data_IF_527233522833
#
_entry.id   IF_527233522833
#
_cell.length_a   1.000
_cell.length_b   1.000
_cell.length_c   1.000
_cell.angle_alpha   90.00
_cell.angle_beta   90.00
_cell.angle_gamma   90.00
#
_symmetry.space_group_name_H-M   'P 1'
#
loop_
_entity.id
_entity.type
_entity.pdbx_description
1 polymer ?
#
# COMPACT_ATOMS: atom_id res chain seq x y z
N UNK A 1 -5.24 -15.52 14.38
CA UNK A 1 -5.67 -15.08 12.94
C UNK A 1 -4.92 -13.47 12.80
N UNK A 2 -5.31 -12.66 13.74
CA UNK A 2 -5.08 -11.28 13.98
C UNK A 2 -4.07 -10.94 13.70
N UNK A 3 -3.07 -11.53 14.50
CA UNK A 3 -1.73 -11.68 15.30
C UNK A 3 -1.12 -11.90 13.83
N UNK A 4 -1.13 -12.57 12.96
CA UNK A 4 -0.67 -13.07 11.62
C UNK A 4 -0.44 -11.61 10.42
N UNK A 5 -2.30 -11.06 10.78
CA UNK A 5 -1.99 -10.33 9.58
C UNK A 5 -2.03 -8.45 10.37
N UNK A 6 -1.45 -8.57 11.71
CA UNK A 6 -1.14 -7.21 12.08
C UNK A 6 0.62 -7.25 11.99
N UNK A 7 1.15 -8.67 11.55
CA UNK A 7 2.63 -8.62 10.99
C UNK A 7 2.50 -8.79 9.72
N UNK A 8 1.51 -9.15 8.77
CA UNK A 8 1.85 -8.57 7.35
C UNK A 8 1.50 -6.97 7.18
N UNK A 9 0.84 -6.52 8.09
CA UNK A 9 0.90 -5.19 7.62
C UNK A 9 1.78 -4.17 7.72
N UNK A 10 2.96 -4.64 9.11
CA UNK A 10 3.84 -4.27 9.78
C UNK A 10 4.89 -4.14 9.06
N UNK A 11 5.08 -5.68 8.56
CA UNK A 11 6.06 -5.94 7.38
C UNK A 11 5.96 -4.99 6.17
N UNK A 12 4.85 -5.15 5.89
CA UNK A 12 4.55 -3.98 4.63
C UNK A 12 4.91 -2.78 4.44
N UNK A 13 4.90 -2.38 5.95
CA UNK A 13 5.06 -0.82 6.16
C UNK A 13 6.36 -0.56 6.51
N UNK A 14 6.81 -1.22 7.49
CA UNK A 14 8.62 -1.75 7.05
C UNK A 14 9.59 -1.53 5.76
N UNK A 15 9.06 -2.70 5.02
CA UNK A 15 9.01 -2.75 3.70
C UNK A 15 9.19 -1.55 2.44
N UNK A 16 8.39 -0.89 2.94
CA UNK A 16 7.49 0.07 2.38
C UNK A 16 8.97 1.47 2.91
N UNK A 17 8.88 2.11 3.69
CA UNK A 17 9.77 2.41 4.81
C UNK A 17 11.18 2.14 3.77
N UNK A 18 11.78 0.96 3.72
CA UNK A 18 12.92 0.89 3.22
C UNK A 18 13.01 1.10 2.04
N UNK A 19 12.10 0.96 1.21
CA UNK A 19 12.10 1.43 -0.21
C UNK A 19 12.05 2.60 -0.62
N UNK A 20 11.36 3.99 0.28
CA UNK A 20 11.57 5.22 0.44
C UNK A 20 13.06 5.79 1.13
N UNK A 21 13.85 4.82 1.89
CA UNK A 21 15.48 4.77 1.86
C UNK A 21 16.38 4.87 0.11
N UNK A 22 15.54 3.21 -0.38
CA UNK A 22 16.20 3.04 -1.61
C UNK A 22 15.91 4.35 -2.73
N UNK A 23 14.76 5.15 -2.65
CA UNK A 23 14.57 6.73 -3.48
C UNK A 23 15.77 6.98 -3.21
N UNK A 24 15.58 7.36 -1.70
CA UNK A 24 17.33 8.77 -1.29
C UNK A 24 18.50 7.95 -1.59
N UNK A 25 18.35 6.92 -1.74
CA UNK A 25 19.70 6.70 -2.17
C UNK A 25 20.07 6.87 -3.75
N UNK A 26 19.14 6.35 -4.42
CA UNK A 26 19.63 6.18 -5.92
C UNK A 26 19.40 8.18 -6.36
N UNK A 27 18.64 8.40 -5.68
CA UNK A 27 18.97 9.64 -6.42
C UNK A 27 19.97 10.49 -5.86
N UNK A 28 20.63 10.59 -4.56
CA UNK A 28 21.57 10.93 -4.16
C UNK A 28 22.70 10.37 -5.19
N UNK A 29 22.58 8.94 -5.91
CA UNK A 29 24.01 8.25 -6.12
C UNK A 29 23.79 9.21 -7.94
N UNK A 30 22.73 9.31 -8.33
CA UNK A 30 22.47 10.07 -9.57
C UNK A 30 22.87 11.46 -9.60
N UNK A 31 22.84 12.65 -8.49
CA UNK A 31 23.22 13.68 -8.55
C UNK A 31 24.63 13.90 -8.23
N UNK A 32 25.04 12.42 -7.58
CA UNK A 32 26.30 12.88 -7.12
C UNK A 32 27.15 11.92 -8.08
N UNK A 33 26.87 10.87 -8.85
CA UNK A 33 27.36 10.83 -9.94
C UNK A 33 27.66 11.83 -11.06
N UNK A 34 26.67 12.37 -11.73
CA UNK A 34 26.69 13.59 -12.40
C UNK A 34 27.85 15.00 -12.11
N UNK A 35 27.44 15.06 -11.00
CA UNK A 35 28.62 15.97 -10.54
C UNK A 35 30.38 15.58 -10.17
N UNK A 36 30.13 14.39 -10.39
CA UNK A 36 31.86 13.66 -10.35
C UNK A 36 32.08 13.08 -11.61
N UNK A 37 30.98 13.60 -13.04
CA UNK A 37 31.52 13.20 -14.41
C UNK A 37 31.52 11.46 -14.77
N UNK A 38 31.07 10.74 -13.93
CA UNK A 38 30.70 9.32 -13.65
C UNK A 38 29.30 8.79 -13.85
N UNK A 39 29.81 8.09 -15.00
CA UNK A 39 28.14 7.64 -15.49
C UNK A 39 27.45 6.69 -15.23
N UNK A 40 26.46 6.54 -13.91
CA UNK A 40 25.75 5.27 -13.59
C UNK A 40 24.46 4.88 -13.78
N UNK A 41 24.39 4.03 -14.89
CA UNK A 41 22.85 4.01 -15.55
C UNK A 41 21.81 3.57 -14.49
N UNK A 42 20.91 3.73 -15.09
CA UNK A 42 19.49 3.52 -14.42
C UNK A 42 19.18 3.80 -12.63
N UNK A 43 19.64 5.20 -12.53
CA UNK A 43 19.47 5.20 -11.14
C UNK A 43 18.40 6.06 -11.09
N UNK A 44 17.76 6.41 -12.23
CA UNK A 44 16.02 7.31 -12.18
C UNK A 44 15.09 6.08 -12.63
N UNK A 45 15.52 5.25 -12.93
CA UNK A 45 14.27 3.56 -12.84
C UNK A 45 14.06 3.44 -11.56
N UNK A 46 15.73 3.01 -11.42
CA UNK A 46 15.77 2.42 -9.77
C UNK A 46 14.84 3.11 -9.08
N UNK A 47 14.75 4.33 -8.42
CA UNK A 47 14.39 5.57 -8.00
C UNK A 47 12.81 5.22 -8.09
N UNK A 48 12.43 5.26 -9.40
CA UNK A 48 11.12 5.14 -9.77
C UNK A 48 10.54 3.78 -9.38
N UNK A 49 11.01 2.79 -9.34
CA UNK A 49 10.68 1.22 -9.27
C UNK A 49 10.67 1.24 -7.60
N UNK A 50 11.65 1.77 -6.37
CA UNK A 50 11.61 1.91 -5.57
C UNK A 50 10.42 2.79 -4.78
N UNK A 51 9.98 3.87 -5.54
CA UNK A 51 8.95 4.86 -5.28
C UNK A 51 7.43 4.39 -5.37
N UNK A 52 7.23 3.65 -5.88
CA UNK A 52 6.30 2.52 -6.73
C UNK A 52 5.90 2.09 -5.46
N UNK A 53 6.92 0.62 -5.46
CA UNK A 53 7.07 -0.32 -4.40
C UNK A 53 6.92 0.38 -2.70
N UNK A 54 7.24 1.42 -2.61
CA UNK A 54 6.85 2.20 -1.56
C UNK A 54 5.70 2.78 -1.50
N UNK A 55 5.02 3.29 -2.45
CA UNK A 55 4.11 3.65 -2.29
C UNK A 55 2.53 2.49 -2.23
N UNK A 56 3.14 1.46 -3.20
CA UNK A 56 1.88 0.51 -3.11
C UNK A 56 2.02 -0.30 -1.49
N UNK A 57 2.99 -0.70 -1.12
CA UNK A 57 3.48 -1.65 0.36
C UNK A 57 3.11 -0.78 1.48
N UNK A 58 2.66 0.56 1.08
CA UNK A 58 2.53 1.37 2.25
C UNK A 58 0.89 1.54 2.41
N UNK A 59 0.09 1.07 1.53
CA UNK A 59 -1.29 1.24 1.43
C UNK A 59 -1.99 0.93 2.40
N UNK A 60 -1.56 -0.94 2.69
CA UNK A 60 -2.07 -1.65 3.40
C UNK A 60 -2.13 -1.47 4.91
N UNK A 61 -1.23 -0.72 5.16
CA UNK A 61 -0.49 0.37 6.26
C UNK A 61 -1.25 1.30 6.80
N UNK A 62 -1.25 2.36 5.95
CA UNK A 62 -1.70 3.42 6.11
C UNK A 62 -3.07 3.37 6.49
N UNK A 63 -4.06 2.52 5.57
CA UNK A 63 -5.05 2.36 5.55
C UNK A 63 -5.67 1.98 7.03
N UNK A 64 -4.48 0.69 7.77
CA UNK A 64 -5.09 -0.11 8.68
C UNK A 64 -4.90 1.17 9.78
N UNK A 65 -4.31 2.22 9.49
CA UNK A 65 -4.11 3.19 10.94
C UNK A 65 -5.02 4.31 11.14
N UNK A 66 -6.06 4.16 10.24
CA UNK A 66 -6.72 5.31 9.81
C UNK A 66 -6.59 6.58 9.42
N UNK A 67 -5.54 6.66 8.60
CA UNK A 67 -4.94 7.72 7.55
C UNK A 67 -5.33 8.22 6.56
N UNK A 68 -6.44 7.28 5.85
CA UNK A 68 -6.99 7.76 5.21
C UNK A 68 -7.88 8.48 4.87
N UNK A 69 -7.79 9.21 4.24
CA UNK A 69 -8.70 10.64 4.10
C UNK A 69 -10.10 9.88 4.11
N UNK A 70 -10.82 10.05 4.77
CA UNK A 70 -12.05 9.69 4.88
C UNK A 70 -13.15 10.98 4.92
N UNK A 71 -14.21 10.91 4.36
CA UNK A 71 -15.66 11.99 4.04
C UNK A 71 -15.94 11.81 5.99
N UNK A 72 -15.10 11.55 6.94
CA UNK A 72 -15.27 12.38 8.50
C UNK A 72 -16.14 12.88 8.66
N UNK A 73 -15.87 14.12 7.86
CA UNK A 73 -17.21 15.25 7.93
C UNK A 73 -18.71 15.19 7.50
N UNK A 74 -18.21 14.27 6.49
CA UNK A 74 -19.95 13.75 6.20
C UNK A 74 -20.73 12.89 6.97
N UNK A 75 -19.63 11.79 7.98
CA UNK A 75 -19.93 10.73 8.36
C UNK A 75 -19.94 10.81 9.44
N UNK A 76 -19.93 12.00 10.08
CA UNK A 76 -20.58 12.37 12.04
C UNK A 76 -21.19 13.06 11.60
N UNK A 77 -21.54 13.57 10.61
CA UNK A 77 -23.61 14.41 10.58
C UNK A 77 -24.14 13.22 10.80
N UNK A 78 -23.75 12.10 10.46
CA UNK A 78 -25.18 11.21 10.34
C UNK A 78 -24.76 10.35 11.92
N UNK A 79 -26.22 10.24 12.25
CA UNK A 79 -26.22 9.39 13.19
C UNK A 79 -27.28 7.68 13.37
N UNK A 80 -26.66 6.99 13.95
CA UNK A 80 -28.01 5.91 14.08
C UNK A 80 -27.53 4.68 12.71
N UNK A 81 -28.51 4.15 11.85
CA UNK A 81 -28.72 3.84 11.12
C UNK A 81 -27.89 3.87 9.57
N UNK A 82 -27.96 5.14 9.10
CA UNK A 82 -28.03 5.33 8.35
C UNK A 82 -26.32 5.54 7.88
N UNK A 83 -25.55 5.77 9.16
CA UNK A 83 -24.31 6.04 9.22
C UNK A 83 -23.66 4.39 9.08
N UNK A 84 -24.50 3.34 9.60
CA UNK A 84 -23.98 2.15 9.38
C UNK A 84 -23.79 1.41 8.06
N UNK A 85 -24.72 1.86 7.25
CA UNK A 85 -24.83 1.66 5.85
C UNK A 85 -23.97 2.30 5.10
N UNK A 86 -24.17 4.01 5.25
CA UNK A 86 -23.29 4.24 4.43
C UNK A 86 -21.43 3.78 4.80
N UNK A 87 -21.15 3.49 6.24
CA UNK A 87 -19.71 2.79 6.24
C UNK A 87 -19.54 1.70 5.41
N UNK A 88 -20.82 0.45 5.48
CA UNK A 88 -20.82 -0.85 4.59
C UNK A 88 -20.56 -0.48 3.49
N UNK A 89 -21.18 0.11 2.70
CA UNK A 89 -21.32 0.77 1.60
C UNK A 89 -19.88 1.09 0.69
N UNK A 90 -19.07 1.93 1.64
CA UNK A 90 -18.02 2.33 1.54
C UNK A 90 -17.06 1.52 1.66
N UNK A 91 -17.09 0.32 2.43
CA UNK A 91 -16.43 -0.68 2.60
C UNK A 91 -16.47 -1.91 1.54
N UNK A 92 -17.83 -1.93 0.91
CA UNK A 92 -18.13 -3.33 -0.13
C UNK A 92 -17.42 -1.82 -1.37
N UNK A 93 -17.25 -1.06 -1.55
CA UNK A 93 -16.84 -0.58 -3.24
C UNK A 93 -15.12 0.18 -2.54
N UNK A 94 -14.90 -0.06 -1.25
CA UNK A 94 -13.54 0.17 -1.40
C UNK A 94 -13.03 -1.22 -1.68
N UNK A 95 -13.64 -2.77 -1.37
CA UNK A 95 -13.11 -3.89 -1.52
C UNK A 95 -13.32 -4.60 -3.11
N UNK A 96 -14.55 -3.55 -3.64
CA UNK A 96 -14.58 -3.98 -5.30
C UNK A 96 -13.17 -3.38 -5.63
N UNK A 97 -12.80 -2.19 -5.59
CA UNK A 97 -11.51 -1.40 -6.37
C UNK A 97 -10.68 -2.25 -5.87
N UNK A 98 -9.88 -2.26 -4.57
CA UNK A 98 -8.77 -2.83 -4.50
C UNK A 98 -9.19 -4.40 -4.43
N UNK A 99 -10.19 -5.18 -4.63
CA UNK A 99 -10.17 -6.35 -5.61
C UNK A 99 -9.79 -6.36 -7.46
N UNK A 100 -10.54 -5.86 -7.77
CA UNK A 100 -9.75 -4.99 -9.44
C UNK A 100 -8.36 -4.68 -9.19
N UNK A 101 -7.98 -3.88 -8.46
CA UNK A 101 -6.76 -3.36 -8.72
C UNK A 101 -5.89 -4.64 -8.47
N UNK A 102 -5.81 -5.70 -7.59
CA UNK A 102 -5.40 -6.87 -6.93
C UNK A 102 -5.17 -7.86 -7.98
N UNK A 103 -6.53 -8.05 -8.39
CA UNK A 103 -6.49 -8.76 -9.70
C UNK A 103 -5.37 -8.56 -10.90
N UNK A 104 -5.85 -7.20 -11.27
CA UNK A 104 -5.28 -6.98 -12.65
C UNK A 104 -3.65 -6.89 -12.08
N UNK A 105 -3.25 -6.23 -11.17
CA UNK A 105 -1.78 -6.60 -10.63
C UNK A 105 -1.27 -7.61 -10.69
N UNK A 106 -1.35 -9.01 -10.23
CA UNK A 106 -1.18 -10.42 -10.56
C UNK A 106 -1.33 -10.36 -12.05
N UNK A 107 -2.26 -10.42 -12.80
CA UNK A 107 -2.25 -10.73 -13.66
C UNK A 107 -1.22 -9.88 -15.04
N UNK A 108 -0.69 -8.38 -14.20
CA UNK A 108 0.39 -8.07 -15.15
C UNK A 108 1.46 -8.59 -14.54
N UNK A 109 1.88 -9.19 -13.64
CA UNK A 109 3.68 -9.95 -12.99
C UNK A 109 3.32 -10.96 -13.96
N UNK A 110 1.82 -11.84 -14.13
CA UNK A 110 1.72 -13.07 -14.51
C UNK A 110 2.30 -12.73 -15.78
N UNK A 111 1.95 -12.18 -16.65
CA UNK A 111 2.00 -11.55 -17.82
C UNK A 111 3.44 -11.09 -18.47
N UNK A 112 3.81 -10.04 -17.55
CA UNK A 112 4.76 -9.93 -17.55
C UNK A 112 6.20 -10.78 -17.85
N UNK A 113 6.46 -12.00 -17.01
CA UNK A 113 7.30 -13.03 -16.59
C UNK A 113 6.81 -13.93 -17.55
N UNK A 114 5.60 -13.77 -18.35
CA UNK A 114 5.32 -14.94 -19.57
C UNK A 114 6.02 -14.48 -20.95
N UNK A 115 6.24 -13.21 -21.06
CA UNK A 115 6.35 -11.96 -22.34
C UNK A 115 7.75 -12.26 -22.07
N UNK A 116 8.18 -12.00 -20.81
CA UNK A 116 10.04 -11.29 -20.73
C UNK A 116 9.81 -10.12 -20.87
N UNK A 117 8.75 -9.37 -20.37
CA UNK A 117 8.88 -8.14 -21.23
C UNK A 117 10.04 -6.69 -19.86
N UNK A 118 10.61 -6.42 -20.86
CA UNK A 118 11.99 -5.89 -20.57
C UNK A 118 11.44 -4.21 -19.95
N UNK A 119 11.80 -3.82 -19.22
CA UNK A 119 12.00 -2.39 -19.39
C UNK A 119 12.58 -1.30 -20.33
N UNK A 120 12.53 -0.19 -20.88
CA UNK A 120 12.62 0.82 -22.05
C UNK A 120 13.49 1.36 -21.41
N UNK A 121 13.87 1.73 -20.20
CA UNK A 121 15.38 2.46 -19.57
C UNK A 121 16.33 1.46 -20.11
N UNK A 122 17.73 2.67 -19.22
CA UNK A 122 18.72 2.15 -19.72
C UNK A 122 19.09 0.67 -19.65
N UNK A 123 18.83 0.04 -18.45
CA UNK A 123 19.02 -1.04 -17.96
C UNK A 123 18.23 -1.94 -18.20
N UNK A 124 17.50 -2.80 -19.18
CA UNK A 124 16.22 -3.21 -19.72
C UNK A 124 15.97 -4.64 -18.30
N UNK A 125 15.85 -3.97 -17.45
CA UNK A 125 15.32 -4.90 -16.19
C UNK A 125 13.93 -5.31 -16.32
N UNK A 126 13.56 -6.34 -16.17
CA UNK A 126 12.91 -7.56 -16.40
C UNK A 126 11.26 -7.04 -15.62
N UNK A 127 10.22 -6.42 -16.42
CA UNK A 127 9.50 -5.47 -15.46
C UNK A 127 8.63 -6.52 -14.44
N UNK A 128 8.39 -7.91 -14.54
CA UNK A 128 8.21 -8.38 -13.10
C UNK A 128 8.64 -8.22 -12.14
N UNK A 129 9.88 -7.69 -11.95
CA UNK A 129 10.57 -7.85 -10.54
C UNK A 129 9.78 -6.45 -10.07
N UNK A 130 9.97 -4.94 -10.40
CA UNK A 130 9.27 -4.18 -9.81
C UNK A 130 7.79 -4.19 -9.89
N UNK A 131 6.76 -4.53 -10.67
CA UNK A 131 5.46 -5.04 -10.26
C UNK A 131 5.25 -6.01 -9.50
N UNK A 132 5.94 -6.61 -9.03
CA UNK A 132 5.86 -8.30 -7.83
C UNK A 132 5.61 -6.87 -6.56
N UNK A 133 6.03 -5.90 -6.34
CA UNK A 133 6.29 -5.25 -4.62
C UNK A 133 4.23 -4.42 -5.24
N UNK A 134 4.13 -3.67 -6.29
CA UNK A 134 2.49 -3.39 -6.32
C UNK A 134 1.83 -4.45 -6.36
N UNK A 135 1.65 -5.44 -6.68
CA UNK A 135 0.80 -6.60 -6.46
C UNK A 135 0.81 -7.27 -4.89
N UNK A 136 2.33 -7.35 -4.36
CA UNK A 136 2.05 -7.80 -3.16
C UNK A 136 0.94 -6.30 -2.43
N UNK A 137 1.30 -5.53 -2.83
CA UNK A 137 0.67 -4.09 -1.88
C UNK A 137 -0.79 -4.08 -2.21
N UNK A 138 -1.25 -4.25 -3.30
CA UNK A 138 -2.41 -4.31 -3.60
C UNK A 138 -3.53 -5.87 -3.11
N UNK A 139 -2.46 -6.73 -3.15
CA UNK A 139 -3.33 -7.98 -2.34
C UNK A 139 -3.52 -7.48 -0.73
N UNK A 140 -2.03 -7.35 -0.09
CA UNK A 140 -2.73 -6.92 1.29
C UNK A 140 -3.40 -5.93 1.25
N UNK A 141 -3.72 -5.08 0.70
CA UNK A 141 -4.98 -3.59 0.45
C UNK A 141 -6.26 -4.19 0.86
N UNK A 142 -6.05 -5.17 -0.12
CA UNK A 142 -7.47 -6.42 -0.31
C UNK A 142 -7.82 -6.96 0.72
N UNK A 143 -6.77 -7.51 0.99
CA UNK A 143 -7.21 -8.79 2.95
C UNK A 143 -7.92 -7.35 3.73
N UNK A 144 -7.16 -6.23 4.03
CA UNK A 144 -7.52 -5.00 4.55
C UNK A 144 -8.77 -4.65 4.85
N UNK A 145 -9.02 -4.43 3.55
CA UNK A 145 -10.26 -4.32 3.54
C UNK A 145 -11.69 -5.22 3.67
N UNK A 146 -11.28 -6.02 3.17
CA UNK A 146 -12.19 -7.82 3.36
C UNK A 146 -11.92 -7.76 5.04
N UNK A 147 -10.95 -7.63 5.53
CA UNK A 147 -11.00 -7.58 7.46
C UNK A 147 -12.26 -6.78 7.83
N UNK A 148 -11.78 -5.66 7.15
CA UNK A 148 -12.72 -4.31 7.68
C UNK A 148 -14.25 -4.58 7.72
N UNK A 149 -14.70 -5.34 6.29
CA UNK A 149 -16.01 -5.45 5.94
C UNK A 149 -16.62 -6.95 6.68
N UNK A 150 -15.70 -7.60 7.06
CA UNK A 150 -16.10 -8.86 7.60
C UNK A 150 -16.33 -8.47 8.96
N UNK A 151 -15.53 -7.66 9.80
CA UNK A 151 -15.76 -7.08 11.28
C UNK A 151 -16.84 -6.48 11.20
N UNK A 152 -17.49 -5.25 10.11
CA UNK A 152 -18.26 -4.40 9.82
C UNK A 152 -19.73 -5.64 9.61
N UNK A 153 -20.21 -6.55 9.16
CA UNK A 153 -20.80 -7.11 8.69
C UNK A 153 -21.18 -8.15 9.74
N UNK A 154 -20.48 -8.48 10.70
CA UNK A 154 -20.74 -9.14 12.63
C UNK A 154 -21.11 -7.93 13.86
N UNK A 155 -21.03 -7.08 13.11
CA UNK A 155 -21.49 -5.55 14.51
C UNK A 155 -20.29 -5.46 14.72
N UNK A 156 -18.98 -5.83 14.12
CA UNK A 156 -18.10 -5.62 15.46
C UNK A 156 -17.34 -4.14 14.90
N UNK A 157 -17.04 -3.20 15.55
CA UNK A 157 -16.31 -2.03 15.38
C UNK A 157 -14.85 -2.57 14.22
N UNK A 158 -14.72 -1.75 13.11
CA UNK A 158 -13.89 -2.00 12.25
C UNK A 158 -12.19 -1.83 12.91
N UNK A 159 -11.39 -2.77 12.44
CA UNK A 159 -9.98 -2.97 13.63
C UNK A 159 -9.30 -1.71 13.35
N UNK A 160 -9.53 -0.79 12.42
CA UNK A 160 -8.99 0.59 12.51
C UNK A 160 -9.54 1.89 13.58
N UNK A 161 -10.41 1.57 14.00
CA UNK A 161 -11.54 2.20 14.81
C UNK A 161 -10.56 1.99 16.20
N UNK A 162 -9.90 1.15 16.58
CA UNK A 162 -9.33 0.91 17.96
C UNK A 162 -8.50 1.21 17.79
N UNK A 163 -8.17 2.29 18.97
CA UNK A 163 -7.05 3.13 19.35
C UNK A 163 -6.26 1.98 19.85
N UNK A 164 -4.69 2.19 19.26
CA UNK A 164 -4.14 1.18 20.18
C UNK A 164 -4.14 1.65 21.92
N UNK A 165 -4.01 0.58 22.51
CA UNK A 165 -4.23 0.84 24.16
C UNK A 165 -3.21 1.97 24.60
N UNK A 166 -2.11 2.24 24.25
CA UNK A 166 -0.91 2.98 24.46
C UNK A 166 -0.84 4.59 23.97
N UNK A 167 -2.18 4.85 23.77
CA UNK A 167 -1.86 6.69 23.37
C UNK A 167 -2.77 7.18 24.08
N UNK A 168 -3.22 6.32 24.80
CA UNK A 168 -4.27 7.12 26.38
C UNK A 168 -3.21 7.85 27.14
N UNK A 169 -2.05 7.48 27.53
CA UNK A 169 -1.02 7.78 28.66
C UNK A 169 0.10 8.57 28.23
N UNK A 170 0.07 9.67 26.81
CA UNK A 170 0.89 10.55 26.25
C UNK A 170 -0.50 11.87 26.99
N UNK A 171 -0.93 11.69 27.15
CA UNK A 171 -1.90 13.11 27.24
C UNK A 171 -2.03 13.42 29.20
N UNK A 172 -1.19 13.16 29.49
CA UNK A 172 -1.46 13.98 31.17
C UNK A 172 0.07 14.18 31.61
#
# INVERSE_FOLDING_TARGET
MRTLLNLIYRATGAAAALFLVGVLVMVITGIVSRELGIYVRGTDDYAGYCMAAAGFLALAYTFKHGEHIRVTLLIERLSGGPKKVLEWLALAFGTLISGTLAWYSVRLVVNSRRFHDISQGVDATPLWIPQLAMAIGAVVLLLAFVDDLLLSSLGRPPARLRKPAGDAARIE
#
